data_IF_411577072905
#
_entry.id   IF_411577072905
#
_cell.length_a   1.000
_cell.length_b   1.000
_cell.length_c   1.000
_cell.angle_alpha   90.00
_cell.angle_beta   90.00
_cell.angle_gamma   90.00
#
_symmetry.space_group_name_H-M   'P 1'
#
loop_
_entity.id
_entity.type
_entity.pdbx_description
1 polymer ?
#
# COMPACT_ATOMS: atom_id res chain seq x y z
N UNK A 1 -2.25 14.67 -25.22
CA UNK A 1 -1.91 15.50 -24.70
C UNK A 1 -1.11 15.02 -23.03
N UNK A 2 -0.02 14.80 -22.61
CA UNK A 2 0.02 14.77 -20.69
C UNK A 2 -0.64 15.73 -20.18
N UNK A 3 -1.05 14.53 -18.96
CA UNK A 3 -1.76 15.51 -18.33
C UNK A 3 -1.04 16.43 -17.19
N UNK A 4 -1.71 17.75 -16.72
CA UNK A 4 -0.57 18.38 -15.77
C UNK A 4 -0.21 17.92 -14.50
N UNK A 5 -1.45 16.70 -13.86
CA UNK A 5 -0.83 15.54 -12.71
C UNK A 5 -2.13 14.94 -12.61
N UNK A 6 -1.76 14.31 -11.55
CA UNK A 6 -3.04 12.88 -11.48
C UNK A 6 -3.84 13.25 -10.34
N UNK A 7 -5.13 13.40 -10.11
CA UNK A 7 -5.64 13.03 -8.72
C UNK A 7 -6.37 11.92 -8.53
N UNK A 8 -6.00 11.21 -7.32
CA UNK A 8 -6.67 9.62 -7.30
C UNK A 8 -7.47 9.64 -6.46
N UNK A 9 -8.84 9.00 -6.25
CA UNK A 9 -9.78 9.30 -5.45
C UNK A 9 -9.77 7.14 -4.96
N UNK A 10 -9.61 6.95 -3.99
CA UNK A 10 -9.57 5.42 -3.45
C UNK A 10 -10.53 5.68 -1.97
N UNK A 11 -9.84 4.20 -1.45
CA UNK A 11 -10.45 3.84 0.16
C UNK A 11 -10.08 3.14 0.64
N UNK A 12 -9.43 2.01 1.66
CA UNK A 12 -8.30 1.60 2.61
C UNK A 12 -7.44 0.87 1.69
N UNK A 13 -7.24 -0.07 1.21
CA UNK A 13 -6.23 -0.98 0.55
C UNK A 13 -6.16 0.02 -0.62
N UNK A 14 -7.09 0.00 -1.62
CA UNK A 14 -7.27 0.91 -2.13
C UNK A 14 -6.37 2.32 -2.00
N UNK A 15 -6.31 3.16 -1.11
CA UNK A 15 -5.64 4.26 -1.37
C UNK A 15 -4.32 4.26 -0.42
N UNK A 16 -4.25 3.22 0.08
CA UNK A 16 -2.66 2.78 0.14
C UNK A 16 -2.29 2.38 -1.41
N UNK A 17 -2.53 2.13 -2.29
CA UNK A 17 -2.33 1.92 -3.50
C UNK A 17 -2.01 3.42 -4.41
N UNK A 18 -2.85 4.16 -3.97
CA UNK A 18 -2.81 5.94 -4.43
C UNK A 18 -1.92 6.47 -3.62
N UNK A 19 -1.14 5.87 -2.74
CA UNK A 19 -0.20 6.61 -2.06
C UNK A 19 1.19 5.80 -2.28
N UNK A 20 1.22 4.86 -3.25
CA UNK A 20 2.73 4.33 -3.88
C UNK A 20 3.06 4.91 -5.17
N UNK A 21 1.45 5.17 -5.83
CA UNK A 21 1.27 5.79 -6.90
C UNK A 21 1.91 7.71 -6.84
N UNK A 22 1.95 7.96 -5.81
CA UNK A 22 2.44 9.38 -5.11
C UNK A 22 3.98 9.23 -5.39
N UNK A 23 4.13 8.16 -5.02
CA UNK A 23 5.89 8.37 -5.32
C UNK A 23 6.44 7.95 -6.50
N UNK A 24 5.64 7.25 -6.93
CA UNK A 24 6.25 6.32 -8.27
C UNK A 24 5.47 7.09 -9.68
N UNK A 25 4.41 8.05 -9.36
CA UNK A 25 4.71 9.28 -10.68
C UNK A 25 5.43 10.14 -10.74
N UNK A 26 5.83 10.68 -9.56
CA UNK A 26 6.82 11.74 -8.45
C UNK A 26 8.03 11.68 -9.43
N UNK A 27 8.59 10.26 -9.06
CA UNK A 27 10.10 9.82 -9.39
C UNK A 27 10.33 9.73 -10.77
N UNK A 28 9.02 8.81 -11.19
CA UNK A 28 9.36 8.37 -12.72
C UNK A 28 9.19 9.46 -13.74
N UNK A 29 7.36 9.60 -13.20
CA UNK A 29 6.80 10.56 -14.45
C UNK A 29 7.28 12.12 -13.93
N UNK A 30 8.02 12.67 -13.06
CA UNK A 30 8.08 13.54 -12.50
C UNK A 30 6.51 14.40 -12.87
N UNK A 31 5.57 13.63 -12.45
CA UNK A 31 4.00 14.23 -11.82
C UNK A 31 3.55 14.56 -10.41
N UNK A 32 3.17 15.82 -10.51
CA UNK A 32 2.76 15.99 -8.89
C UNK A 32 1.06 15.09 -9.15
N UNK A 33 1.02 13.99 -8.02
CA UNK A 33 0.15 13.28 -7.62
C UNK A 33 -0.57 13.79 -6.33
N UNK A 34 -2.08 14.21 -6.16
CA UNK A 34 -2.84 14.38 -4.89
C UNK A 34 -3.64 13.35 -4.69
N UNK A 35 -4.26 12.96 -3.60
CA UNK A 35 -4.58 11.99 -3.01
C UNK A 35 -6.35 12.82 -2.85
N UNK A 36 -7.55 12.41 -3.40
CA UNK A 36 -9.08 13.12 -3.79
C UNK A 36 -9.12 13.51 -2.16
N UNK A 37 -9.93 13.89 -1.32
CA UNK A 37 -10.82 14.28 -0.54
C UNK A 37 -11.91 13.85 -1.15
N UNK A 38 -12.86 12.70 -1.00
CA UNK A 38 -13.98 12.59 -1.55
C UNK A 38 -15.14 13.16 -0.78
N UNK A 39 -15.13 13.60 0.37
CA UNK A 39 -16.34 14.34 1.35
C UNK A 39 -16.17 15.64 -0.16
N UNK A 40 -15.48 16.42 -0.19
CA UNK A 40 -15.18 18.18 -0.98
C UNK A 40 -16.59 17.81 -1.89
N UNK A 41 -16.60 16.89 -2.78
CA UNK A 41 -17.64 16.07 -3.42
C UNK A 41 -18.85 15.36 -2.98
N UNK A 42 -19.07 14.82 -2.50
CA UNK A 42 -20.28 14.14 -1.86
C UNK A 42 -20.94 14.75 -0.28
N UNK A 43 -20.47 15.52 0.44
CA UNK A 43 -20.55 16.42 1.62
C UNK A 43 -20.76 17.73 1.35
N UNK A 44 -19.76 18.25 1.31
CA UNK A 44 -19.29 19.89 1.19
C UNK A 44 -19.74 20.29 0.06
N UNK A 45 -19.94 19.73 -1.43
CA UNK A 45 -20.67 20.25 -3.00
C UNK A 45 -19.35 21.44 -3.53
N UNK A 46 -18.29 21.51 -3.39
CA UNK A 46 -17.20 22.30 -3.52
C UNK A 46 -16.09 21.08 -4.10
N UNK A 47 -16.14 20.64 -4.81
CA UNK A 47 -15.26 19.85 -5.67
C UNK A 47 -14.33 21.07 -6.37
N UNK A 48 -12.95 20.71 -6.11
CA UNK A 48 -11.53 21.46 -6.73
C UNK A 48 -11.74 21.21 -7.96
N UNK A 49 -11.44 22.32 -8.78
CA UNK A 49 -10.61 22.10 -10.30
C UNK A 49 -10.07 20.82 -10.55
N UNK A 50 -10.39 20.39 -11.71
CA UNK A 50 -10.30 18.82 -12.38
C UNK A 50 -9.58 19.11 -13.80
N UNK A 51 -9.81 20.45 -14.35
CA UNK A 51 -8.84 20.93 -15.85
C UNK A 51 -7.66 20.52 -15.72
N UNK A 52 -7.37 19.65 -16.65
CA UNK A 52 -5.84 19.32 -17.23
C UNK A 52 -5.22 17.99 -16.32
N UNK A 53 -6.35 17.94 -15.35
CA UNK A 53 -5.45 16.75 -14.73
C UNK A 53 -5.94 15.37 -15.33
N UNK A 54 -5.15 14.23 -14.84
CA UNK A 54 -5.87 12.93 -15.17
C UNK A 54 -6.78 12.40 -14.01
N UNK A 55 -7.47 12.34 -13.87
CA UNK A 55 -8.42 11.66 -12.44
C UNK A 55 -8.17 9.81 -12.38
N UNK A 56 -8.29 9.38 -11.64
CA UNK A 56 -7.95 8.00 -11.17
C UNK A 56 -8.76 7.25 -9.88
N UNK A 57 -9.70 6.89 -10.64
CA UNK A 57 -10.39 5.82 -9.14
C UNK A 57 -10.27 4.75 -9.37
N UNK A 58 -9.80 3.70 -8.17
CA UNK A 58 -8.87 3.20 -7.31
C UNK A 58 -10.37 2.51 -6.61
N UNK A 59 -11.00 1.32 -6.79
CA UNK A 59 -12.16 0.62 -6.17
C UNK A 59 -12.22 -0.97 -6.48
N UNK A 60 -11.52 -2.10 -5.63
CA UNK A 60 -11.83 -3.23 -6.06
C UNK A 60 -13.12 -3.80 -6.68
N UNK A 61 -14.15 -3.36 -6.17
CA UNK A 61 -15.58 -3.91 -6.54
C UNK A 61 -16.24 -2.58 -7.40
N UNK A 62 -15.86 -1.39 -7.72
CA UNK A 62 -15.88 -0.35 -8.40
C UNK A 62 -17.66 0.50 -8.30
N UNK A 63 -17.84 -0.37 -6.98
CA UNK A 63 -19.38 -0.03 -6.32
C UNK A 63 -19.14 1.26 -5.39
N UNK A 64 -17.70 1.60 -5.28
CA UNK A 64 -17.98 3.01 -3.84
C UNK A 64 -17.96 4.45 -4.11
N UNK A 65 -19.82 4.87 -3.85
CA UNK A 65 -20.47 5.88 -4.38
C UNK A 65 -19.58 6.90 -4.06
N UNK A 66 -18.20 7.32 -3.22
CA UNK A 66 -17.83 8.49 -2.77
C UNK A 66 -16.31 8.81 -4.26
N UNK A 67 -16.03 7.44 -4.01
CA UNK A 67 -15.15 7.57 -5.06
C UNK A 67 -15.63 7.75 -6.80
N UNK A 68 -16.57 7.08 -7.08
CA UNK A 68 -17.69 7.58 -7.94
C UNK A 68 -17.81 8.61 -8.40
N UNK A 69 -17.94 9.84 -7.08
CA UNK A 69 -18.86 10.63 -7.21
C UNK A 69 -17.76 11.41 -7.85
N UNK A 70 -16.17 11.29 -7.16
CA UNK A 70 -15.02 11.90 -7.79
C UNK A 70 -15.21 11.81 -9.37
N UNK A 71 -15.30 10.62 -9.72
CA UNK A 71 -14.64 10.10 -11.19
C UNK A 71 -15.89 11.37 -12.17
N UNK A 72 -17.29 10.84 -11.55
CA UNK A 72 -18.29 11.79 -12.51
C UNK A 72 -18.55 13.14 -12.39
N UNK A 73 -17.74 13.79 -11.46
CA UNK A 73 -17.31 15.04 -11.20
C UNK A 73 -16.29 15.81 -11.67
N UNK A 74 -14.94 14.49 -12.28
CA UNK A 74 -14.06 14.88 -13.45
C UNK A 74 -14.34 14.81 -14.48
N UNK A 75 -15.32 14.00 -15.11
CA UNK A 75 -16.37 13.69 -16.31
C UNK A 75 -16.81 15.54 -16.92
N UNK A 76 -17.76 15.57 -15.79
CA UNK A 76 -18.04 17.01 -15.77
C UNK A 76 -17.49 18.41 -16.01
N UNK A 77 -16.33 18.10 -15.74
CA UNK A 77 -15.37 18.66 -15.79
C UNK A 77 -14.29 19.07 -17.09
N UNK A 78 -14.55 17.70 -17.99
CA UNK A 78 -13.93 17.68 -18.86
C UNK A 78 -12.27 16.73 -18.97
N UNK A 79 -12.16 16.22 -17.67
CA UNK A 79 -10.83 15.87 -17.19
C UNK A 79 -10.89 14.67 -18.00
N UNK A 80 -9.60 13.71 -18.08
CA UNK A 80 -9.66 12.87 -18.15
C UNK A 80 -9.75 11.85 -17.26
N UNK A 81 -10.33 10.79 -17.13
CA UNK A 81 -10.91 9.67 -15.91
C UNK A 81 -9.95 8.09 -16.86
N UNK A 82 -10.16 7.70 -15.22
CA UNK A 82 -9.40 6.37 -15.47
C UNK A 82 -10.02 5.60 -14.24
N UNK A 83 -10.61 4.64 -14.40
CA UNK A 83 -11.01 3.22 -13.35
C UNK A 83 -10.06 2.56 -13.46
N UNK A 84 -9.42 1.90 -12.48
CA UNK A 84 -8.87 0.63 -11.84
C UNK A 84 -9.43 -0.23 -11.06
N UNK A 85 -10.07 -1.08 -11.79
CA UNK A 85 -10.91 -2.15 -10.72
C UNK A 85 -11.30 -3.08 -11.05
N UNK A 86 -11.82 -4.43 -10.35
CA UNK A 86 -11.93 -5.72 -10.70
C UNK A 86 -13.06 -6.19 -10.98
N UNK A 87 -13.78 -5.28 -11.25
CA UNK A 87 -14.91 -5.42 -12.10
C UNK A 87 -15.33 -4.34 -13.12
N UNK A 88 -15.08 -4.78 -14.69
CA UNK A 88 -15.00 -4.25 -15.33
C UNK A 88 -16.05 -3.72 -16.31
N UNK A 89 -17.50 -4.12 -15.30
CA UNK A 89 -19.19 -4.06 -15.72
C UNK A 89 -19.24 -2.86 -14.17
N UNK A 90 -18.79 -2.69 -13.81
CA UNK A 90 -19.34 -2.01 -12.33
C UNK A 90 -19.55 -0.41 -12.99
N UNK A 91 -20.31 0.20 -11.43
CA UNK A 91 -20.95 1.48 -11.72
C UNK A 91 -19.24 2.60 -12.18
N UNK A 92 -18.26 2.50 -11.67
CA UNK A 92 -17.18 3.54 -12.02
C UNK A 92 -16.68 3.03 -13.00
N UNK A 93 -16.84 1.90 -13.64
CA UNK A 93 -15.80 1.18 -15.21
C UNK A 93 -17.15 2.03 -16.24
N UNK A 94 -18.15 2.04 -15.90
CA UNK A 94 -19.25 2.94 -17.12
C UNK A 94 -19.04 3.98 -16.76
N UNK A 95 -18.67 5.01 -15.84
CA UNK A 95 -18.48 6.41 -15.69
C UNK A 95 -17.30 6.69 -16.37
N UNK A 96 -16.03 6.09 -16.49
CA UNK A 96 -14.50 6.51 -16.68
C UNK A 96 -14.07 6.70 -18.34
N UNK A 97 -13.83 7.18 -18.82
CA UNK A 97 -13.56 7.05 -19.73
C UNK A 97 -12.85 5.95 -20.28
N UNK A 98 -11.60 5.50 -19.38
CA UNK A 98 -10.49 4.55 -19.68
C UNK A 98 -10.58 3.19 -18.73
N UNK A 99 -10.43 1.88 -18.63
CA UNK A 99 -10.64 1.38 -17.95
C UNK A 99 -9.67 0.24 -17.94
N UNK A 100 -9.22 0.43 -17.03
CA UNK A 100 -7.81 -0.95 -16.60
C UNK A 100 -8.39 -2.06 -15.52
N UNK A 101 -8.77 -3.00 -15.99
CA UNK A 101 -9.49 -4.20 -15.06
C UNK A 101 -7.60 -5.13 -14.41
N UNK A 102 -8.32 -5.43 -13.27
CA UNK A 102 -7.40 -5.95 -12.56
C UNK A 102 -6.74 -7.12 -12.48
N UNK A 103 -7.49 -7.77 -13.15
CA UNK A 103 -7.65 -9.23 -13.68
C UNK A 103 -6.89 -10.40 -12.17
N UNK A 104 -7.40 -9.65 -10.92
CA UNK A 104 -7.06 -10.58 -10.03
C UNK A 104 -7.79 -11.88 -9.61
N UNK A 105 -8.81 -12.12 -10.31
CA UNK A 105 -9.86 -13.05 -10.02
C UNK A 105 -11.01 -12.37 -8.65
N UNK A 106 -11.61 -13.66 -8.19
CA UNK A 106 -12.64 -13.37 -7.18
C UNK A 106 -11.73 -13.15 -5.93
N UNK A 107 -11.76 -11.97 -4.98
CA UNK A 107 -11.51 -11.78 -3.53
C UNK A 107 -12.78 -11.72 -2.80
N UNK A 108 -12.43 -13.04 -2.03
CA UNK A 108 -13.18 -13.73 -1.19
C UNK A 108 -13.45 -12.97 0.05
N UNK A 109 -12.55 -12.99 0.62
CA UNK A 109 -12.20 -12.31 1.71
C UNK A 109 -12.35 -11.00 2.08
N UNK A 110 -13.05 -10.67 3.30
CA UNK A 110 -13.43 -9.67 3.44
C UNK A 110 -11.95 -8.03 3.47
N UNK A 111 -10.79 -8.49 4.16
CA UNK A 111 -10.00 -7.56 3.70
C UNK A 111 -9.12 -8.17 2.74
N UNK A 112 -8.81 -6.93 1.43
CA UNK A 112 -8.08 -6.96 0.35
C UNK A 112 -6.76 -7.59 0.53
N UNK A 113 -6.55 -8.12 -0.63
CA UNK A 113 -5.24 -8.97 -0.43
C UNK A 113 -5.03 -8.29 -2.65
N UNK A 114 -5.14 -9.53 -2.84
CA UNK A 114 -5.08 -9.55 -4.43
C UNK A 114 -5.48 -8.42 -5.21
N UNK A 115 -6.09 -7.65 -5.22
CA UNK A 115 -6.57 -6.42 -5.27
C UNK A 115 -5.68 -5.35 -4.74
N UNK A 116 -4.90 -5.42 -3.66
CA UNK A 116 -4.08 -4.49 -3.51
C UNK A 116 -2.66 -4.22 -4.34
N UNK A 117 -2.25 -5.94 -4.43
CA UNK A 117 -1.15 -5.91 -5.03
C UNK A 117 -1.23 -5.82 -6.75
N UNK A 118 -2.43 -6.13 -7.11
CA UNK A 118 -2.73 -5.95 -8.75
C UNK A 118 -2.78 -4.53 -8.96
N UNK A 119 -3.24 -3.91 -7.98
CA UNK A 119 -3.64 -2.23 -8.39
C UNK A 119 -2.16 -1.53 -8.30
N UNK A 120 -1.24 -1.74 -7.43
CA UNK A 120 -0.33 -1.68 -6.97
C UNK A 120 0.78 -1.84 -8.87
N UNK A 121 0.37 -2.84 -9.42
CA UNK A 121 1.17 -3.53 -10.84
C UNK A 121 0.43 -2.75 -11.80
N UNK A 122 -0.93 -2.45 -11.93
CA UNK A 122 -1.71 -1.64 -12.43
C UNK A 122 -0.86 -0.12 -12.79
N UNK A 123 -1.10 0.40 -11.36
CA UNK A 123 -0.51 1.40 -11.04
C UNK A 123 1.06 2.00 -11.83
N UNK A 124 2.29 0.46 -11.78
CA UNK A 124 3.74 0.78 -12.15
C UNK A 124 3.74 0.38 -14.10
N UNK A 125 2.37 -0.19 -14.59
CA UNK A 125 2.32 -0.52 -15.67
C UNK A 125 1.74 0.67 -16.26
N UNK A 126 0.61 1.69 -15.57
CA UNK A 126 0.63 3.11 -16.23
C UNK A 126 1.75 4.27 -16.13
N UNK A 127 2.91 3.60 -15.26
CA UNK A 127 3.69 4.61 -15.29
C UNK A 127 5.11 4.11 -16.15
N UNK A 128 5.02 3.15 -16.55
CA UNK A 128 5.81 2.36 -17.59
C UNK A 128 5.12 2.77 -19.38
N UNK A 129 3.81 2.99 -19.53
CA UNK A 129 3.59 3.51 -20.45
C UNK A 129 3.25 5.26 -20.69
N UNK A 130 3.42 6.02 -19.42
CA UNK A 130 3.55 7.23 -19.69
C UNK A 130 5.36 7.47 -20.23
N UNK A 131 6.15 6.62 -19.32
CA UNK A 131 7.58 7.15 -19.67
C UNK A 131 7.92 5.64 -19.90
N UNK A 132 8.92 5.15 -21.11
CA UNK A 132 9.13 3.96 -21.47
C UNK A 132 10.37 4.20 -20.42
N UNK A 133 10.78 2.98 -20.28
CA UNK A 133 12.13 2.51 -19.85
C UNK A 133 12.11 1.14 -19.94
N UNK A 134 12.95 0.65 -20.66
CA UNK A 134 13.27 -0.85 -20.67
C UNK A 134 13.87 -1.61 -19.54
N UNK A 135 15.03 -1.30 -18.90
CA UNK A 135 15.26 -1.51 -17.60
C UNK A 135 13.93 -1.64 -16.60
N UNK A 136 13.24 -0.71 -16.09
CA UNK A 136 11.95 -1.29 -15.31
C UNK A 136 11.13 -2.43 -16.45
N UNK A 137 10.52 -1.84 -17.73
CA UNK A 137 9.81 -2.98 -18.54
C UNK A 137 10.41 -4.33 -18.39
N UNK A 138 12.09 -4.53 -18.36
CA UNK A 138 12.35 -6.11 -17.69
C UNK A 138 12.36 -6.40 -16.62
N UNK A 139 12.12 -5.14 -15.70
CA UNK A 139 12.31 -5.66 -14.27
C UNK A 139 10.41 -6.22 -13.78
N UNK A 140 9.60 -5.30 -14.56
CA UNK A 140 7.85 -5.55 -14.49
C UNK A 140 7.51 -6.78 -14.93
N UNK A 141 8.42 -7.24 -16.35
CA UNK A 141 8.61 -9.06 -16.95
C UNK A 141 8.60 -10.08 -15.62
N UNK A 142 9.40 -9.73 -15.12
CA UNK A 142 10.14 -10.35 -13.79
C UNK A 142 9.43 -10.65 -12.77
N UNK A 143 8.53 -9.99 -11.90
CA UNK A 143 7.58 -9.90 -11.17
C UNK A 143 6.58 -10.95 -10.89
N UNK A 144 6.51 -12.08 -11.88
CA UNK A 144 6.34 -13.27 -11.32
C UNK A 144 6.59 -14.13 -10.58
N UNK A 145 7.96 -14.20 -11.48
CA UNK A 145 8.79 -15.16 -10.59
C UNK A 145 9.25 -14.35 -9.31
N UNK A 146 9.55 -13.14 -8.58
CA UNK A 146 10.05 -12.55 -7.92
C UNK A 146 8.98 -12.63 -7.06
N UNK A 147 7.78 -12.71 -7.20
CA UNK A 147 6.45 -12.37 -6.12
C UNK A 147 6.16 -13.85 -5.86
N UNK A 148 6.15 -15.24 -6.70
CA UNK A 148 6.57 -16.44 -6.43
C UNK A 148 7.32 -16.89 -5.56
N UNK A 149 8.89 -15.98 -5.19
CA UNK A 149 9.87 -16.40 -4.61
C UNK A 149 8.81 -15.84 -3.12
N UNK A 150 8.60 -14.89 -3.06
CA UNK A 150 8.20 -13.86 -1.65
C UNK A 150 6.62 -14.90 -1.11
N UNK A 151 6.17 -15.61 -2.10
CA UNK A 151 5.42 -16.41 -1.18
C UNK A 151 6.08 -17.49 -0.39
N UNK A 152 7.13 -17.85 -1.11
CA UNK A 152 7.90 -18.94 -0.70
C UNK A 152 8.77 -18.74 0.59
N UNK A 153 8.76 -17.09 1.12
CA UNK A 153 9.66 -17.31 2.37
C UNK A 153 8.33 -16.89 3.23
N UNK A 154 7.38 -17.78 3.36
CA UNK A 154 6.61 -17.44 4.53
C UNK A 154 7.00 -18.36 5.78
N UNK A 155 7.81 -19.20 5.53
CA UNK A 155 8.76 -19.62 7.35
C UNK A 155 9.70 -18.61 8.22
N UNK A 156 10.45 -17.63 7.12
CA UNK A 156 10.97 -16.59 7.51
C UNK A 156 10.20 -16.09 8.48
N UNK A 157 8.96 -15.57 8.50
CA UNK A 157 7.98 -14.88 9.19
C UNK A 157 7.78 -15.35 10.81
N UNK A 158 8.11 -16.63 10.86
CA UNK A 158 7.79 -17.40 12.48
C UNK A 158 8.04 -16.65 13.84
N UNK A 159 9.90 -16.02 13.28
CA UNK A 159 10.24 -15.48 14.63
C UNK A 159 9.52 -13.54 14.88
N UNK A 160 8.61 -13.21 13.75
CA UNK A 160 7.68 -12.02 13.90
C UNK A 160 6.76 -11.92 14.39
N UNK A 161 5.81 -13.29 14.74
CA UNK A 161 4.43 -13.38 14.70
C UNK A 161 4.67 -12.99 16.44
N UNK A 162 5.04 -13.48 17.08
CA UNK A 162 5.22 -13.56 18.87
C UNK A 162 4.99 -11.78 19.04
N UNK A 163 6.13 -10.86 18.44
CA UNK A 163 6.46 -9.81 18.76
C UNK A 163 4.95 -9.05 18.49
N UNK A 164 3.99 -9.28 17.22
CA UNK A 164 2.89 -8.62 16.79
C UNK A 164 1.58 -9.40 17.16
N UNK A 165 1.62 -9.93 18.11
CA UNK A 165 0.37 -10.68 19.38
C UNK A 165 0.20 -10.02 19.92
N UNK A 166 0.86 -8.75 20.60
CA UNK A 166 0.27 -7.71 21.53
C UNK A 166 -0.92 -7.24 21.12
N UNK A 167 -1.43 -6.25 22.09
CA UNK A 167 -3.02 -5.51 21.79
C UNK A 167 -2.35 -4.08 20.59
N UNK A 168 -0.83 -4.04 20.29
CA UNK A 168 -0.81 -2.70 19.63
C UNK A 168 0.51 -2.97 19.09
N UNK A 169 0.78 -2.38 18.08
CA UNK A 169 2.50 -1.75 16.71
C UNK A 169 2.35 -0.57 16.23
N UNK A 170 3.43 -0.17 16.48
CA UNK A 170 3.96 0.96 14.95
C UNK A 170 4.72 -0.21 14.11
N UNK A 171 4.02 0.89 12.72
CA UNK A 171 4.47 -0.33 11.51
C UNK A 171 5.48 1.02 10.99
N UNK A 172 6.91 1.08 10.75
CA UNK A 172 7.13 2.27 9.73
C UNK A 172 7.79 1.69 8.60
N UNK A 173 7.38 2.80 7.76
CA UNK A 173 7.88 2.44 6.35
C UNK A 173 8.81 4.02 5.79
N UNK A 174 9.53 4.04 4.79
CA UNK A 174 9.81 4.83 4.13
C UNK A 174 9.67 5.40 2.49
N UNK A 175 9.56 5.84 1.89
CA UNK A 175 9.52 6.42 -0.05
C UNK A 175 8.71 5.62 -0.46
N UNK A 176 8.74 4.24 -0.81
CA UNK A 176 7.62 3.49 -1.71
C UNK A 176 7.19 2.65 -0.92
N UNK A 177 7.49 2.23 -0.02
CA UNK A 177 6.82 1.29 0.85
C UNK A 177 6.32 1.90 2.07
N UNK A 178 6.12 3.04 2.23
CA UNK A 178 5.19 3.65 2.71
C UNK A 178 4.23 2.96 2.88
N UNK A 179 3.71 3.16 1.51
CA UNK A 179 2.66 2.58 1.46
C UNK A 179 2.06 0.85 1.90
N UNK A 180 3.42 0.48 1.71
CA UNK A 180 3.01 -0.97 2.04
C UNK A 180 3.00 -1.00 3.72
N UNK A 181 3.89 -0.32 4.59
CA UNK A 181 3.68 0.16 5.92
C UNK A 181 2.46 0.50 5.96
N UNK A 182 1.34 1.21 5.46
CA UNK A 182 0.12 1.75 5.56
C UNK A 182 -0.44 0.71 5.31
N UNK A 183 -0.17 -0.41 4.53
CA UNK A 183 -1.53 -1.72 4.41
C UNK A 183 -1.05 -2.85 5.34
N UNK A 184 0.25 -2.78 5.86
CA UNK A 184 0.50 -4.00 6.65
C UNK A 184 -0.43 -3.77 7.79
N UNK A 185 -0.38 -2.43 8.08
CA UNK A 185 -0.88 -2.04 9.54
C UNK A 185 -2.57 -1.98 9.13
N UNK A 186 -2.65 -1.83 8.22
CA UNK A 186 -4.22 -1.92 7.84
C UNK A 186 -4.73 -3.48 8.25
N UNK A 187 -3.85 -4.65 7.50
CA UNK A 187 -4.11 -5.50 8.02
C UNK A 187 -3.65 -6.31 8.90
N UNK A 188 -2.83 -6.61 9.83
CA UNK A 188 -3.03 -6.09 11.69
C UNK A 188 -4.24 -5.61 12.53
N UNK A 189 -4.47 -4.60 11.78
CA UNK A 189 -5.95 -4.12 12.48
C UNK A 189 -7.50 -4.92 12.18
N UNK A 190 -7.44 -5.28 11.02
CA UNK A 190 -8.44 -5.75 10.23
C UNK A 190 -8.66 -7.34 10.56
N UNK A 191 -7.41 -7.93 10.66
CA UNK A 191 -7.52 -9.51 10.72
C UNK A 191 -7.00 -9.67 11.88
N UNK A 192 -6.20 -9.36 12.85
CA UNK A 192 -5.73 -9.68 13.77
C UNK A 192 -6.20 -8.68 15.31
N UNK A 193 -7.00 -7.84 14.95
CA UNK A 193 -7.31 -6.84 15.80
C UNK A 193 -6.20 -6.13 16.87
N UNK A 194 -5.26 -5.92 16.44
CA UNK A 194 -3.61 -5.31 16.62
C UNK A 194 -4.13 -3.34 16.31
N UNK A 195 -3.75 -2.81 17.01
CA UNK A 195 -3.53 -1.43 16.82
C UNK A 195 -3.03 -1.08 16.46
N UNK A 196 -2.66 -1.29 15.06
CA UNK A 196 -1.22 -0.98 14.31
C UNK A 196 -1.57 0.31 13.75
N UNK A 197 -0.45 1.27 13.54
CA UNK A 197 -0.39 2.22 13.08
C UNK A 197 0.98 2.62 12.57
N UNK A 198 0.71 2.90 11.34
CA UNK A 198 1.75 2.98 9.97
C UNK A 198 2.37 4.48 10.29
N UNK A 199 3.68 4.70 10.26
CA UNK A 199 4.21 6.05 9.73
C UNK A 199 5.53 5.76 8.76
N UNK A 200 5.21 7.27 8.10
CA UNK A 200 6.83 7.34 7.24
C UNK A 200 7.64 7.51 8.14
N UNK A 201 9.16 7.37 8.19
CA UNK A 201 9.96 7.10 9.05
C UNK A 201 10.33 8.43 9.63
N UNK A 202 10.31 9.56 8.86
CA UNK A 202 10.83 11.24 8.70
C UNK A 202 9.49 11.62 9.65
N UNK A 203 8.29 10.75 9.34
CA UNK A 203 7.11 11.99 9.70
C UNK A 203 7.05 11.45 11.50
N UNK A 204 7.23 10.31 12.06
CA UNK A 204 7.39 9.57 13.17
C UNK A 204 8.59 9.97 14.02
N UNK A 205 9.81 10.75 13.52
CA UNK A 205 10.86 11.38 13.91
C UNK A 205 10.27 12.58 14.52
N UNK A 206 8.82 13.22 14.11
CA UNK A 206 8.49 14.86 14.09
C UNK A 206 7.68 14.73 15.58
N UNK A 207 7.76 14.12 16.11
CA UNK A 207 6.73 13.53 17.20
C UNK A 207 6.13 12.19 18.32
N UNK A 208 5.88 11.35 16.91
CA UNK A 208 5.39 10.41 17.23
C UNK A 208 5.88 8.92 17.98
N UNK A 209 7.55 9.68 17.49
CA UNK A 209 8.19 8.91 18.29
C UNK A 209 7.92 9.12 19.95
N UNK A 210 7.47 9.70 20.43
CA UNK A 210 7.36 9.82 22.02
C UNK A 210 6.42 8.83 22.56
N UNK A 211 5.94 7.64 21.76
CA UNK A 211 5.22 6.98 22.14
C UNK A 211 5.49 5.54 22.49
N UNK A 212 7.11 5.27 21.97
CA UNK A 212 7.67 4.03 21.95
C UNK A 212 8.09 4.08 23.91
N UNK A 213 7.95 3.56 24.12
CA UNK A 213 8.77 2.53 25.31
C UNK A 213 9.63 1.41 25.23
N UNK A 214 10.50 0.79 26.41
CA UNK A 214 10.73 -0.73 26.75
C UNK A 214 9.97 -1.80 26.16
N UNK A 215 10.25 -2.26 24.96
CA UNK A 215 9.39 -3.81 24.75
C UNK A 215 8.57 -3.42 24.03
N UNK A 216 7.94 -1.96 23.26
CA UNK A 216 7.28 -1.79 22.51
C UNK A 216 7.63 -2.15 20.90
N UNK A 217 6.66 -2.77 20.54
CA UNK A 217 6.49 -3.50 18.83
C UNK A 217 6.51 -2.79 18.03
N UNK A 218 7.65 -2.61 17.07
CA UNK A 218 7.87 -2.34 16.04
C UNK A 218 8.60 -2.71 14.61
N UNK A 219 7.60 -2.47 14.23
CA UNK A 219 7.70 -3.16 12.08
C UNK A 219 8.50 -2.64 11.21
N UNK A 220 9.58 -2.87 11.48
CA UNK A 220 10.21 -2.39 10.07
C UNK A 220 9.63 -2.79 8.09
N UNK A 221 9.49 -1.77 7.67
CA UNK A 221 9.28 -2.43 6.24
C UNK A 221 9.68 -1.59 5.24
N UNK A 222 10.68 -2.24 4.28
CA UNK A 222 11.54 -1.31 3.58
C UNK A 222 12.32 -2.11 2.60
N UNK A 223 13.08 -1.82 2.06
CA UNK A 223 14.20 -1.94 0.71
C UNK A 223 15.39 -1.24 1.02
N UNK A 224 16.33 -2.11 0.29
CA UNK A 224 17.62 -1.47 -0.19
C UNK A 224 17.36 -0.59 -1.04
N UNK A 225 18.32 0.12 -1.01
CA UNK A 225 18.38 1.64 -2.02
C UNK A 225 18.76 3.21 -1.71
N UNK A 226 17.63 4.01 -1.52
CA UNK A 226 17.62 5.90 -1.42
C UNK A 226 17.42 5.97 -0.16
N UNK A 227 16.78 5.20 0.44
CA UNK A 227 16.10 5.05 1.95
C UNK A 227 16.46 4.57 2.91
N UNK A 228 17.23 3.74 2.71
CA UNK A 228 18.22 2.55 3.24
C UNK A 228 18.65 3.19 4.95
N UNK A 229 19.79 4.20 4.60
CA UNK A 229 19.87 4.79 5.63
C UNK A 229 18.88 5.32 6.74
N UNK A 230 18.09 5.81 6.06
CA UNK A 230 16.76 6.44 7.14
C UNK A 230 16.15 5.00 7.98
N UNK A 231 16.40 4.17 7.35
CA UNK A 231 15.69 2.71 8.25
C UNK A 231 16.78 2.36 8.89
N UNK A 232 17.96 2.79 8.56
CA UNK A 232 19.28 1.79 9.52
C UNK A 232 19.49 2.80 10.83
N UNK A 233 19.03 4.07 10.45
CA UNK A 233 19.21 5.15 11.90
C UNK A 233 18.33 5.07 12.46
N UNK A 234 16.90 4.80 11.91
CA UNK A 234 15.66 4.72 13.16
C UNK A 234 16.04 3.25 13.79
N UNK A 235 16.01 2.26 12.96
CA UNK A 235 16.67 0.81 13.66
C UNK A 235 17.23 0.53 15.21
N UNK A 236 18.28 1.56 14.62
CA UNK A 236 19.60 1.87 15.87
C UNK A 236 18.26 2.86 16.84
N UNK A 237 18.39 3.83 16.49
CA UNK A 237 17.32 4.52 17.75
C UNK A 237 16.50 3.72 18.40
N UNK A 238 15.65 2.86 17.94
CA UNK A 238 14.60 2.12 18.49
C UNK A 238 14.78 1.11 19.26
N UNK A 239 16.50 0.40 19.09
CA UNK A 239 17.03 -0.63 19.43
C UNK A 239 17.86 -0.01 21.13
N UNK A 240 18.00 1.41 20.92
CA UNK A 240 18.64 2.05 21.93
C UNK A 240 17.34 2.32 22.89
N UNK A 241 16.19 2.44 22.40
CA UNK A 241 15.13 2.71 23.23
C UNK A 241 14.64 1.36 24.34
N UNK A 242 15.23 0.19 23.81
CA UNK A 242 14.65 -0.90 24.11
C UNK A 242 13.34 -1.84 23.56
N UNK A 243 12.92 -1.11 22.46
CA UNK A 243 12.03 -1.31 21.50
C UNK A 243 12.19 -2.91 21.45
N UNK A 244 11.05 -3.53 21.12
CA UNK A 244 11.15 -4.98 20.04
C UNK A 244 11.23 -4.54 19.04
N UNK A 245 12.40 -4.64 18.16
CA UNK A 245 12.40 -4.27 16.70
C UNK A 245 12.02 -5.28 15.35
N UNK A 246 11.52 -5.52 14.35
CA UNK A 246 11.24 -6.17 13.70
C UNK A 246 11.22 -5.94 12.66
N UNK A 247 11.62 -6.74 11.69
CA UNK A 247 11.60 -6.05 10.21
C UNK A 247 11.43 -6.97 8.82
N UNK A 248 10.53 -6.80 7.74
CA UNK A 248 10.13 -7.70 6.75
C UNK A 248 10.80 -6.41 5.24
N UNK A 249 12.21 -6.75 4.91
CA UNK A 249 13.23 -6.65 4.50
C UNK A 249 13.26 -6.85 2.36
N UNK A 250 12.95 -5.67 1.41
CA UNK A 250 13.67 -6.71 0.23
C UNK A 250 14.97 -6.43 -0.20
N UNK A 251 16.24 -6.74 0.46
CA UNK A 251 17.33 -6.28 0.25
C UNK A 251 18.05 -7.42 0.33
N UNK A 252 19.42 -7.14 0.60
CA UNK A 252 20.47 -8.49 0.96
C UNK A 252 20.14 -8.63 2.29
N UNK A 253 20.44 -7.61 3.07
CA UNK A 253 20.21 -7.39 4.53
C UNK A 253 19.57 -6.55 5.12
N UNK A 254 19.28 -7.11 6.60
CA UNK A 254 18.48 -6.30 7.44
C UNK A 254 19.31 -5.32 7.89
N UNK A 255 18.78 -4.45 8.47
CA UNK A 255 19.64 -3.56 9.76
C UNK A 255 20.20 -4.28 10.94
N UNK A 256 20.99 -3.86 11.13
CA UNK A 256 21.75 -4.44 12.43
C UNK A 256 20.88 -4.44 13.20
N UNK A 257 20.88 -5.24 14.63
CA UNK A 257 20.36 -5.21 16.06
C UNK A 257 18.89 -5.03 16.54
N UNK A 258 17.96 -5.47 15.15
CA UNK A 258 16.94 -6.28 14.75
C UNK A 258 16.52 -7.43 16.06
N UNK A 259 15.62 -7.31 16.45
CA UNK A 259 14.97 -8.69 17.28
C UNK A 259 15.08 -10.12 16.42
N UNK A 260 14.06 -9.88 14.92
CA UNK A 260 14.10 -10.93 14.20
C UNK A 260 13.57 -9.98 12.81
N UNK A 261 14.03 -10.76 11.47
CA UNK A 261 13.85 -10.00 10.39
C UNK A 261 13.60 -11.17 9.17
N UNK A 262 12.40 -11.17 8.44
CA UNK A 262 11.92 -11.68 6.93
C UNK A 262 12.67 -10.79 6.52
N UNK A 263 13.60 -10.94 5.44
CA UNK A 263 14.56 -10.98 4.56
C UNK A 263 14.48 -11.52 2.80
N UNK A 264 14.20 -10.57 1.91
CA UNK A 264 13.79 -11.73 0.86
C UNK A 264 14.46 -10.40 -0.70
N UNK A 265 15.23 -11.45 -0.82
CA UNK A 265 16.34 -10.51 -2.13
C UNK A 265 15.46 -10.60 -3.07
N UNK A 266 14.69 -9.58 -3.97
CA UNK A 266 13.90 -10.29 -5.01
C UNK A 266 15.06 -9.80 -6.43
N UNK A 267 15.98 -8.82 -6.20
CA UNK A 267 16.56 -7.88 -7.11
C UNK A 267 16.08 -7.04 -7.88
N UNK A 268 14.95 -6.56 -7.48
CA UNK A 268 14.04 -5.87 -8.11
C UNK A 268 14.28 -4.21 -7.77
N UNK A 269 14.38 -3.26 -8.93
CA UNK A 269 14.50 -1.90 -8.04
C UNK A 269 13.33 -1.42 -6.89
N UNK A 270 13.78 -0.69 -6.37
CA UNK A 270 13.43 -0.20 -5.10
C UNK A 270 11.97 0.66 -5.27
N UNK A 271 11.53 0.64 -6.61
CA UNK A 271 9.98 0.92 -6.64
C UNK A 271 8.96 -0.20 -6.84
N UNK A 272 9.58 -0.95 -7.83
CA UNK A 272 8.72 -2.57 -7.66
C UNK A 272 8.78 -2.97 -6.28
N UNK A 273 9.62 -2.92 -5.24
CA UNK A 273 9.29 -3.83 -3.97
C UNK A 273 8.47 -3.98 -3.06
N UNK A 274 7.59 -2.71 -2.87
CA UNK A 274 6.07 -2.58 -2.28
C UNK A 274 5.34 -4.25 -3.09
N UNK A 275 5.90 -4.34 -4.58
CA UNK A 275 4.92 -5.86 -4.82
C UNK A 275 5.17 -6.86 -3.78
N UNK A 276 6.61 -7.39 -3.94
CA UNK A 276 6.99 -8.43 -2.63
C UNK A 276 6.59 -8.38 -1.57
N UNK A 277 7.33 -6.66 -0.55
CA UNK A 277 6.77 -6.92 0.42
C UNK A 277 5.65 -6.94 0.95
N UNK A 278 4.68 -6.29 0.02
CA UNK A 278 3.23 -6.50 0.54
C UNK A 278 2.89 -8.23 0.64
N UNK A 279 3.10 -9.24 -0.38
CA UNK A 279 2.93 -10.47 0.36
C UNK A 279 3.28 -10.69 1.31
N UNK A 280 4.63 -10.63 1.77
CA UNK A 280 5.21 -10.44 2.99
C UNK A 280 4.54 -10.51 4.37
N UNK A 281 3.86 -9.21 3.88
CA UNK A 281 3.12 -8.34 4.85
C UNK A 281 1.79 -9.09 5.33
N UNK A 282 1.30 -9.76 4.05
CA UNK A 282 -0.38 -10.04 4.36
C UNK A 282 -0.22 -11.05 4.83
N UNK A 283 0.68 -12.13 4.66
CA UNK A 283 1.42 -13.34 5.00
C UNK A 283 1.46 -13.23 6.48
N UNK A 284 2.44 -12.21 6.64
CA UNK A 284 2.51 -12.22 8.16
C UNK A 284 1.42 -11.58 9.40
N UNK A 285 0.04 -10.67 8.52
CA UNK A 285 -0.90 -10.48 9.19
C UNK A 285 -2.14 -11.41 9.75
N UNK A 286 -1.67 -13.07 8.41
CA UNK A 286 -2.52 -13.64 8.41
C UNK A 286 -2.09 -14.79 9.72
N UNK A 287 -0.28 -14.92 9.55
CA UNK A 287 -0.39 -15.78 10.60
C UNK A 287 -0.36 -14.92 12.10
N UNK A 288 -0.40 -13.65 12.25
CA UNK A 288 -0.47 -13.18 13.50
C UNK A 288 -2.33 -13.51 13.83
N UNK A 289 -2.74 -13.19 13.07
CA UNK A 289 -4.55 -13.52 13.38
C UNK A 289 -4.65 -14.95 13.62
N UNK A 290 -3.95 -16.22 13.22
CA UNK A 290 -4.22 -17.67 13.82
C UNK A 290 -3.72 -17.48 14.69
N UNK A 291 -2.67 -17.04 15.14
CA UNK A 291 -1.63 -16.85 16.14
C UNK A 291 -2.57 -16.32 17.20
N UNK A 292 -3.33 -15.35 17.60
CA UNK A 292 -4.46 -15.08 18.55
C UNK A 292 -5.97 -15.39 18.00
N UNK A 293 -5.77 -16.70 17.01
CA UNK A 293 -7.26 -17.18 17.30
C UNK A 293 -8.65 -16.69 16.68
N UNK A 294 -7.82 -15.71 15.51
CA UNK A 294 -8.66 -15.02 15.10
C UNK A 294 -9.05 -15.89 13.39
N UNK A 295 -10.45 -15.35 13.06
CA UNK A 295 -10.25 -15.79 11.47
C UNK A 295 -10.19 -14.37 10.52
N UNK A 296 -9.06 -14.54 9.90
CA UNK A 296 -8.49 -13.82 8.92
C UNK A 296 -9.61 -13.92 8.03
N UNK A 297 -10.45 -14.13 7.54
CA UNK A 297 -11.47 -13.86 6.52
C UNK A 297 -13.01 -13.33 7.19
N UNK A 298 -13.39 -13.68 8.06
CA UNK A 298 -14.68 -13.04 8.65
C UNK A 298 -14.30 -12.25 9.71
N UNK A 299 -13.45 -11.22 9.28
CA UNK A 299 -13.71 -10.15 10.81
C UNK A 299 -14.76 -9.37 11.49
N UNK A 300 -14.50 -9.22 12.74
CA UNK A 300 -15.96 -8.71 12.99
C UNK A 300 -16.04 -6.93 13.01
N UNK A 301 -17.36 -7.21 12.39
CA UNK A 301 -18.04 -5.40 11.87
C UNK A 301 -17.55 -5.05 10.71
N UNK A 302 -16.73 -5.66 9.74
CA UNK A 302 -16.63 -5.60 8.51
C UNK A 302 -17.56 -6.43 7.51
N UNK A 303 -17.95 -5.90 6.30
CA UNK A 303 -18.71 -6.09 5.49
C UNK A 303 -17.34 -5.41 4.09
N UNK A 304 -17.92 -6.74 3.26
CA UNK A 304 -17.22 -6.70 1.43
C UNK A 304 -16.71 -5.26 0.87
N UNK A 305 -18.01 -4.95 1.01
CA UNK A 305 -19.06 -3.81 0.36
C UNK A 305 -18.94 -3.00 1.52
N UNK A 306 -18.04 -1.14 1.55
CA UNK A 306 -18.54 -0.52 2.63
C UNK A 306 -19.24 0.98 1.89
N UNK A 307 -20.29 1.50 1.81
CA UNK A 307 -20.88 2.30 1.59
C UNK A 307 -20.27 3.51 2.38
N UNK A 308 -19.68 4.26 1.90
CA UNK A 308 -19.45 5.70 2.47
C UNK A 308 -19.96 6.63 1.32
N UNK A 309 -20.37 7.43 1.75
CA UNK A 309 -21.17 9.06 1.50
C UNK A 309 -20.25 10.30 1.74
#
# INVERSE_FOLDING_TARGET
MRPRGFVIAARGSSDHAALYAKYLFGRRNRALVALAAPSLFTRYGSPPRLDGQCVIGISQSGASPDVIAVIEEAVRQGAMTVAITNDPDSRLASVAELVVPLHAGPERSVPASKTYTASILALALISQAIDRDDAFGDALASLPSRMGGALGAEADLEELVPVLCGPRAIVLGRGFNFSTAEEVALKLTETSYVLARAWSVADFEHGPIAVVERDFPVLLVGAGGSVQADLESIASRLVDYGCRVIGLFDAPNAPPGLDAAAVHDSALPEELTPLTLAILGQLLAYRVAVARGVDPDQPRALRKITRTW
#
